data_IF_792572554013
#
_entry.id   IF_792572554013
#
_cell.length_a   1.000
_cell.length_b   1.000
_cell.length_c   1.000
_cell.angle_alpha   90.00
_cell.angle_beta   90.00
_cell.angle_gamma   90.00
#
_symmetry.space_group_name_H-M   'P 1'
#
loop_
_entity.id
_entity.type
_entity.pdbx_description
1 polymer ?
#
# COMPACT_ATOMS: atom_id res chain seq x y z
N UNK A 1 -16.50 -9.01 -19.84
CA UNK A 1 -15.67 -9.88 -20.23
C UNK A 1 -15.28 -10.30 -18.85
N UNK A 2 -15.56 -12.05 -18.50
CA UNK A 2 -14.84 -12.23 -17.66
C UNK A 2 -13.58 -12.81 -18.11
N UNK A 3 -12.86 -12.84 -16.25
CA UNK A 3 -10.80 -13.64 -16.65
C UNK A 3 -11.54 -14.92 -17.32
N UNK A 4 -10.85 -14.85 -18.36
CA UNK A 4 -10.26 -16.10 -19.10
C UNK A 4 -9.26 -17.22 -18.42
N UNK A 5 -9.02 -16.86 -17.14
CA UNK A 5 -7.94 -17.53 -16.47
C UNK A 5 -7.94 -17.35 -14.61
N UNK A 6 -7.62 -18.33 -14.33
CA UNK A 6 -7.31 -17.85 -12.52
C UNK A 6 -5.77 -18.44 -12.10
N UNK A 7 -5.29 -17.85 -10.83
CA UNK A 7 -4.34 -18.47 -10.46
C UNK A 7 -4.38 -19.21 -9.13
N UNK A 8 -3.49 -20.39 -8.88
CA UNK A 8 -3.49 -21.29 -8.07
C UNK A 8 -1.98 -21.21 -7.35
N UNK A 9 -2.30 -20.89 -6.36
CA UNK A 9 -0.96 -20.21 -5.35
C UNK A 9 -0.76 -21.71 -4.48
N UNK A 10 0.78 -21.45 -4.48
CA UNK A 10 1.37 -22.61 -3.74
C UNK A 10 1.27 -23.03 -2.21
N UNK A 11 0.35 -21.99 -2.05
CA UNK A 11 -0.19 -21.54 -0.11
C UNK A 11 -1.09 -22.77 0.07
N UNK A 12 -1.84 -22.92 -0.89
CA UNK A 12 -3.08 -24.17 -1.18
C UNK A 12 -2.14 -25.50 -1.15
N UNK A 13 -1.17 -25.92 -1.39
CA UNK A 13 -0.68 -27.38 -0.89
C UNK A 13 -0.93 -27.84 0.18
N UNK A 14 -0.56 -27.15 1.37
CA UNK A 14 -0.63 -27.67 3.12
C UNK A 14 -1.85 -27.76 2.92
N UNK A 15 -3.39 -27.08 2.26
CA UNK A 15 -4.51 -27.38 2.55
C UNK A 15 -4.95 -28.66 2.21
N UNK A 16 -4.52 -28.93 0.76
CA UNK A 16 -4.85 -29.99 0.07
C UNK A 16 -4.16 -31.37 0.32
N UNK A 17 -2.79 -31.62 1.40
CA UNK A 17 -1.87 -31.90 0.86
C UNK A 17 -2.23 -33.39 1.85
N UNK A 18 -3.37 -33.53 2.69
CA UNK A 18 -3.85 -34.65 3.26
C UNK A 18 -5.03 -35.36 2.29
N UNK A 19 -5.47 -34.98 1.43
CA UNK A 19 -6.63 -35.12 0.39
C UNK A 19 -6.36 -36.70 -0.30
N UNK A 20 -6.71 -37.37 -0.63
CA UNK A 20 -6.63 -38.62 -1.24
C UNK A 20 -6.79 -38.08 -2.72
N UNK A 21 -5.94 -38.94 -3.91
CA UNK A 21 -6.26 -38.58 -4.91
C UNK A 21 -7.71 -38.45 -5.72
N UNK A 22 -8.45 -39.32 -5.21
CA UNK A 22 -9.50 -39.32 -5.29
C UNK A 22 -10.48 -38.25 -4.79
N UNK A 23 -10.23 -37.45 -4.01
CA UNK A 23 -11.04 -36.21 -3.52
C UNK A 23 -10.17 -34.97 -4.03
N UNK A 24 -9.04 -35.11 -4.29
CA UNK A 24 -8.30 -33.84 -5.15
C UNK A 24 -8.67 -33.98 -6.35
N UNK A 25 -8.84 -35.25 -7.32
CA UNK A 25 -9.53 -35.39 -8.74
C UNK A 25 -10.93 -34.66 -8.64
N UNK A 26 -11.89 -34.75 -7.17
CA UNK A 26 -13.04 -34.17 -7.43
C UNK A 26 -12.93 -32.74 -6.84
N UNK A 27 -12.47 -32.35 -5.92
CA UNK A 27 -12.13 -31.05 -5.64
C UNK A 27 -11.39 -30.52 -7.02
N UNK A 28 -10.29 -30.68 -7.34
CA UNK A 28 -9.93 -30.04 -9.22
C UNK A 28 -10.94 -29.47 -10.28
N UNK A 29 -12.09 -30.74 -10.49
CA UNK A 29 -13.37 -30.55 -10.95
C UNK A 29 -14.22 -29.63 -10.26
N UNK A 30 -14.79 -29.66 -9.09
CA UNK A 30 -15.43 -28.47 -8.88
C UNK A 30 -14.74 -26.98 -8.96
N UNK A 31 -13.35 -26.95 -8.52
CA UNK A 31 -13.26 -25.58 -8.79
C UNK A 31 -13.21 -24.96 -10.48
N UNK A 32 -12.76 -25.66 -11.25
CA UNK A 32 -13.08 -25.63 -13.18
C UNK A 32 -14.78 -25.06 -13.03
N UNK A 33 -15.83 -26.54 -12.32
CA UNK A 33 -16.95 -25.78 -12.81
C UNK A 33 -17.49 -24.71 -12.31
N UNK A 34 -17.01 -24.21 -11.01
CA UNK A 34 -17.19 -22.92 -10.31
C UNK A 34 -17.00 -22.19 -11.04
N UNK A 35 -15.97 -21.82 -11.58
CA UNK A 35 -14.99 -20.80 -12.57
C UNK A 35 -16.01 -20.66 -13.79
N UNK A 36 -16.72 -21.55 -13.95
CA UNK A 36 -17.68 -21.42 -15.52
C UNK A 36 -18.69 -21.27 -15.33
N UNK A 37 -19.28 -21.89 -14.02
CA UNK A 37 -21.39 -21.63 -14.29
C UNK A 37 -21.61 -20.95 -13.12
N UNK A 38 -20.72 -21.00 -11.78
CA UNK A 38 -20.73 -20.07 -10.46
C UNK A 38 -21.37 -21.35 -9.38
N UNK A 39 -22.12 -22.12 -9.91
CA UNK A 39 -22.70 -22.91 -8.64
C UNK A 39 -22.76 -24.32 -8.97
N UNK A 40 -21.93 -24.82 -7.72
CA UNK A 40 -22.01 -26.35 -7.77
C UNK A 40 -22.21 -27.22 -6.94
N UNK A 41 -22.45 -28.22 -6.89
CA UNK A 41 -22.86 -29.22 -5.25
C UNK A 41 -21.44 -29.92 -5.12
N UNK A 42 -21.29 -29.53 -3.87
CA UNK A 42 -19.57 -30.06 -3.54
C UNK A 42 -19.86 -30.92 -2.19
N UNK A 43 -19.19 -32.35 -2.28
CA UNK A 43 -19.15 -32.87 -1.38
C UNK A 43 -18.57 -32.56 0.36
N UNK A 44 -19.02 -33.36 1.40
CA UNK A 44 -18.47 -32.57 2.71
C UNK A 44 -17.19 -32.77 2.85
N UNK A 45 -16.80 -33.95 2.34
CA UNK A 45 -15.12 -34.71 2.43
C UNK A 45 -14.03 -33.40 1.95
N UNK A 46 -14.54 -32.70 0.91
CA UNK A 46 -13.99 -31.67 -0.09
C UNK A 46 -14.79 -30.44 -0.18
N UNK A 47 -15.68 -29.99 1.13
CA UNK A 47 -15.91 -29.04 1.28
C UNK A 47 -15.23 -27.88 1.96
N UNK A 48 -14.54 -28.23 2.79
CA UNK A 48 -13.58 -27.23 3.82
C UNK A 48 -12.53 -26.98 2.50
N UNK A 49 -11.80 -27.55 2.14
CA UNK A 49 -10.87 -27.62 0.89
C UNK A 49 -11.32 -26.89 -0.12
N UNK A 50 -12.25 -26.64 -0.63
CA UNK A 50 -12.96 -25.83 -1.65
C UNK A 50 -13.08 -24.56 -1.20
N UNK A 51 -14.16 -24.33 0.29
CA UNK A 51 -14.24 -22.88 0.54
C UNK A 51 -12.82 -22.29 0.69
N UNK A 52 -11.65 -22.58 1.14
CA UNK A 52 -10.26 -22.06 0.93
C UNK A 52 -9.87 -21.42 -0.17
N UNK A 53 -10.21 -22.33 -1.78
CA UNK A 53 -10.36 -21.55 -2.89
C UNK A 53 -11.38 -20.56 -3.51
N UNK A 54 -12.61 -20.76 -2.94
CA UNK A 54 -13.56 -19.72 -2.79
C UNK A 54 -12.95 -18.42 -2.57
N UNK A 55 -13.23 -18.05 -1.08
CA UNK A 55 -12.13 -17.27 -0.71
C UNK A 55 -11.50 -16.26 -1.21
N UNK A 56 -10.26 -16.84 -1.95
CA UNK A 56 -8.97 -16.44 -2.09
C UNK A 56 -9.73 -15.71 -3.82
N UNK A 57 -10.58 -16.64 -4.48
CA UNK A 57 -10.91 -16.10 -5.61
C UNK A 57 -11.60 -14.76 -5.47
N UNK A 58 -12.52 -14.64 -4.89
CA UNK A 58 -13.26 -14.07 -4.23
C UNK A 58 -12.56 -12.50 -4.05
N UNK A 59 -11.03 -12.84 -3.33
CA UNK A 59 -10.18 -11.75 -2.72
C UNK A 59 -9.44 -11.13 -4.35
N UNK A 60 -9.28 -12.35 -4.98
CA UNK A 60 -8.51 -12.04 -6.30
C UNK A 60 -9.60 -11.31 -7.27
N UNK A 61 -10.59 -11.51 -7.33
CA UNK A 61 -11.47 -10.36 -8.15
C UNK A 61 -12.09 -9.30 -7.55
N UNK A 62 -11.91 -8.93 -6.01
CA UNK A 62 -11.86 -7.59 -5.84
C UNK A 62 -10.82 -6.82 -6.21
N UNK A 63 -9.41 -7.64 -6.41
CA UNK A 63 -8.28 -6.73 -6.73
C UNK A 63 -7.98 -6.44 -8.43
N UNK A 64 -8.66 -7.52 -8.72
CA UNK A 64 -8.68 -7.50 -10.34
C UNK A 64 -9.73 -5.89 -10.39
N UNK A 65 -10.60 -6.21 -10.16
CA UNK A 65 -12.09 -5.12 -10.39
C UNK A 65 -11.36 -3.80 -9.96
N UNK A 66 -10.59 -3.43 -9.01
CA UNK A 66 -9.90 -2.55 -8.06
C UNK A 66 -8.61 -1.89 -9.26
N UNK A 67 -8.27 -2.68 -9.77
CA UNK A 67 -7.22 -2.65 -11.02
C UNK A 67 -7.89 -2.39 -12.26
N UNK A 68 -8.99 -2.75 -12.61
CA UNK A 68 -9.66 -2.71 -13.58
C UNK A 68 -10.28 -0.93 -13.74
N UNK A 69 -10.99 -0.59 -12.38
CA UNK A 69 -11.14 0.57 -12.13
C UNK A 69 -10.48 1.88 -12.28
N UNK A 70 -9.45 1.39 -11.90
CA UNK A 70 -7.97 2.37 -11.74
C UNK A 70 -7.79 2.62 -13.38
N UNK A 71 -7.55 1.60 -13.84
CA UNK A 71 -7.17 1.49 -15.48
C UNK A 71 -8.33 2.46 -16.25
N UNK A 72 -9.59 1.83 -16.26
CA UNK A 72 -10.55 3.18 -16.47
C UNK A 72 -10.40 4.52 -16.17
N UNK A 73 -10.11 4.79 -15.06
CA UNK A 73 -10.18 6.07 -14.41
C UNK A 73 -8.78 6.41 -15.12
N UNK A 74 -7.89 6.13 -15.21
CA UNK A 74 -6.81 6.81 -15.64
C UNK A 74 -7.08 7.09 -17.38
N UNK A 75 -7.35 5.42 -18.12
CA UNK A 75 -8.34 6.12 -19.52
C UNK A 75 -9.17 7.66 -19.83
N UNK A 76 -10.05 7.46 -18.81
CA UNK A 76 -10.86 8.79 -18.82
C UNK A 76 -9.88 10.22 -18.61
N UNK A 77 -9.07 9.97 -18.07
CA UNK A 77 -7.92 11.12 -17.55
C UNK A 77 -7.09 11.58 -18.63
N UNK A 78 -6.69 10.63 -19.65
CA UNK A 78 -6.13 10.48 -20.80
C UNK A 78 -4.74 9.98 -20.61
N UNK A 79 -3.61 9.39 -21.36
CA UNK A 79 -2.78 9.10 -20.98
C UNK A 79 -1.38 9.72 -21.64
N UNK A 80 -2.05 11.14 -22.49
CA UNK A 80 -1.40 11.81 -23.05
C UNK A 80 -1.28 13.60 -22.59
N UNK A 81 0.20 14.17 -22.28
CA UNK A 81 -0.12 15.48 -21.38
C UNK A 81 -0.90 16.33 -22.54
N UNK A 82 -2.61 16.87 -22.50
CA UNK A 82 -2.84 17.66 -23.74
C UNK A 82 -2.04 18.78 -23.95
N UNK A 83 -2.18 18.56 -24.80
CA UNK A 83 -1.54 20.19 -25.69
C UNK A 83 -1.82 21.11 -25.40
N UNK A 84 -1.79 21.91 -24.52
CA UNK A 84 -2.57 23.01 -24.23
C UNK A 84 -3.44 23.26 -25.28
N UNK A 85 -4.56 24.03 -25.30
CA UNK A 85 -5.44 25.11 -26.15
C UNK A 85 -4.86 25.59 -27.34
N UNK A 86 -3.66 25.94 -27.27
CA UNK A 86 -3.10 26.78 -28.33
C UNK A 86 -1.72 26.24 -28.52
N UNK A 87 -1.49 25.06 -29.01
CA UNK A 87 -0.43 24.19 -29.36
C UNK A 87 0.75 24.30 -28.91
N UNK A 88 1.08 24.96 -27.73
CA UNK A 88 2.09 25.42 -27.44
C UNK A 88 2.49 24.93 -25.64
N UNK A 89 3.08 24.05 -25.20
CA UNK A 89 3.08 23.70 -23.66
C UNK A 89 3.24 25.24 -23.17
N UNK A 90 2.67 25.06 -21.78
CA UNK A 90 2.60 26.14 -20.86
C UNK A 90 4.17 25.87 -19.92
N UNK A 91 5.16 26.72 -20.61
CA UNK A 91 6.37 26.81 -18.96
C UNK A 91 7.40 26.19 -19.66
N UNK A 92 7.72 25.82 -20.77
CA UNK A 92 9.27 25.60 -20.93
C UNK A 92 10.20 26.45 -21.00
N UNK A 93 11.05 27.21 -20.41
CA UNK A 93 11.84 28.15 -20.70
C UNK A 93 12.69 27.34 -22.00
N UNK A 94 13.00 27.87 -23.51
CA UNK A 94 13.96 27.31 -24.30
C UNK A 94 15.21 27.25 -23.98
N UNK A 95 15.50 25.97 -23.03
CA UNK A 95 17.19 25.45 -23.44
C UNK A 95 16.82 24.26 -24.13
N UNK A 96 17.37 24.70 -25.45
CA UNK A 96 18.30 24.12 -26.44
C UNK A 96 17.58 23.54 -27.20
N UNK A 97 18.03 23.25 -29.04
CA UNK A 97 16.96 22.22 -29.39
C UNK A 97 17.27 20.91 -29.76
N UNK A 98 16.53 20.47 -30.17
CA UNK A 98 15.43 19.18 -30.31
C UNK A 98 17.36 18.60 -30.81
N UNK A 99 17.73 17.30 -29.88
CA UNK A 99 18.56 16.36 -30.12
C UNK A 99 17.50 15.40 -31.36
N UNK A 100 18.32 14.75 -32.76
CA UNK A 100 17.39 14.14 -33.30
C UNK A 100 17.11 12.68 -32.16
N UNK A 101 16.14 12.25 -31.97
CA UNK A 101 15.77 10.89 -31.20
C UNK A 101 16.88 10.28 -31.46
N UNK A 102 17.61 10.11 -30.14
CA UNK A 102 18.62 8.92 -29.97
C UNK A 102 18.08 7.42 -30.54
N UNK A 103 18.81 6.82 -31.31
CA UNK A 103 18.61 5.60 -31.37
C UNK A 103 19.00 4.80 -30.72
N UNK A 104 17.62 4.89 -29.83
CA UNK A 104 17.75 3.95 -28.53
C UNK A 104 16.29 4.03 -27.73
N UNK A 105 15.38 4.23 -27.80
CA UNK A 105 14.44 4.33 -27.39
C UNK A 105 13.79 2.87 -28.21
N UNK A 106 13.91 1.87 -27.43
CA UNK A 106 12.92 0.32 -27.56
C UNK A 106 11.71 1.07 -27.25
N UNK A 107 10.77 0.24 -27.63
CA UNK A 107 9.11 -0.21 -28.09
C UNK A 107 9.21 0.53 -26.37
N UNK A 108 7.97 1.09 -25.87
CA UNK A 108 7.89 1.03 -24.09
C UNK A 108 7.14 -0.68 -24.31
N UNK A 109 8.09 -1.32 -23.74
CA UNK A 109 7.74 -2.54 -23.33
C UNK A 109 5.80 -2.51 -22.38
N UNK A 110 5.05 -3.14 -23.16
CA UNK A 110 3.68 -3.78 -22.76
C UNK A 110 4.13 -4.13 -21.04
N UNK A 111 3.26 -3.19 -20.31
CA UNK A 111 3.48 -3.38 -18.85
C UNK A 111 4.04 -5.29 -18.48
N UNK A 112 4.92 -5.71 -18.17
CA UNK A 112 4.93 -6.82 -17.57
C UNK A 112 3.87 -7.12 -16.63
N UNK A 113 3.16 -8.34 -16.44
CA UNK A 113 1.93 -8.22 -15.83
C UNK A 113 2.94 -8.93 -14.35
N UNK A 114 3.85 -8.00 -13.50
CA UNK A 114 3.88 -8.06 -12.46
C UNK A 114 3.75 -6.44 -11.48
N UNK A 115 2.64 -6.53 -10.85
CA UNK A 115 2.68 -5.97 -9.64
C UNK A 115 2.04 -6.76 -8.96
N UNK A 116 2.46 -7.62 -8.33
CA UNK A 116 2.39 -8.13 -6.96
C UNK A 116 2.17 -6.65 -5.86
N UNK A 117 0.65 -5.99 -5.95
CA UNK A 117 0.29 -5.58 -5.07
C UNK A 117 0.02 -6.59 -3.84
N UNK A 118 0.51 -6.84 -2.77
CA UNK A 118 0.17 -7.62 -1.95
C UNK A 118 -1.04 -6.70 -1.35
N UNK A 119 -2.37 -6.86 -1.61
CA UNK A 119 -2.85 -6.30 -0.66
C UNK A 119 -3.16 -7.88 0.21
N UNK A 120 -2.34 -7.91 1.32
CA UNK A 120 -2.28 -8.81 2.37
C UNK A 120 -3.25 -8.52 3.23
N UNK A 121 -4.71 -9.09 2.52
CA UNK A 121 -5.77 -9.60 3.31
C UNK A 121 -5.15 -10.38 4.33
N UNK A 122 -3.75 -10.24 5.40
CA UNK A 122 -3.85 -11.14 6.49
C UNK A 122 -5.31 -11.40 7.39
N UNK A 123 -6.35 -12.00 6.90
CA UNK A 123 -6.92 -12.70 7.83
C UNK A 123 -6.44 -14.04 8.41
N UNK A 124 -5.40 -13.59 8.81
CA UNK A 124 -4.84 -14.51 9.73
C UNK A 124 -5.86 -14.14 10.87
N UNK A 125 -6.36 -14.59 12.36
CA UNK A 125 -6.93 -14.64 13.57
C UNK A 125 -5.92 -13.94 14.24
N UNK A 126 -5.51 -12.72 14.67
CA UNK A 126 -5.00 -11.73 15.45
C UNK A 126 -6.31 -11.35 16.73
N UNK A 127 -5.68 -12.11 18.04
CA UNK A 127 -6.35 -11.57 19.18
C UNK A 127 -6.09 -9.74 19.10
N UNK A 128 -6.10 -8.82 17.69
CA UNK A 128 -6.50 -7.28 17.61
C UNK A 128 -7.53 -6.91 18.98
N UNK A 129 -6.90 -7.04 19.99
CA UNK A 129 -7.27 -6.19 20.80
C UNK A 129 -7.17 -4.50 20.71
N UNK A 130 -8.47 -3.73 20.73
CA UNK A 130 -9.12 -2.95 19.58
C UNK A 130 -7.81 -1.50 19.41
N UNK A 131 -6.87 -1.77 20.68
CA UNK A 131 -5.50 -1.10 20.64
C UNK A 131 -4.81 -1.12 19.42
N UNK A 132 -4.47 -1.77 19.07
CA UNK A 132 -3.57 -1.42 17.80
C UNK A 132 -4.13 -0.77 16.39
N UNK A 133 -4.97 -0.64 16.24
CA UNK A 133 -6.16 0.30 14.84
C UNK A 133 -5.39 1.23 14.65
N UNK A 134 -4.88 1.51 13.40
CA UNK A 134 -4.22 2.69 13.05
C UNK A 134 -5.22 3.96 13.07
N UNK A 135 -6.41 3.73 13.43
CA UNK A 135 -7.37 4.54 13.84
C UNK A 135 -7.26 5.69 15.04
N UNK A 136 -7.21 4.68 15.83
CA UNK A 136 -6.87 4.75 17.73
C UNK A 136 -5.87 5.25 17.42
N UNK A 137 -4.46 5.12 16.65
CA UNK A 137 -3.07 5.86 17.10
C UNK A 137 -3.10 6.61 16.49
N UNK A 138 -3.93 6.62 15.30
CA UNK A 138 -3.55 8.40 14.37
C UNK A 138 -4.05 9.12 15.73
N UNK A 139 -5.66 8.83 16.32
CA UNK A 139 -6.26 9.91 17.40
C UNK A 139 -5.02 10.71 18.64
N UNK A 140 -4.98 9.30 19.04
CA UNK A 140 -3.79 9.39 20.04
C UNK A 140 -2.58 10.14 19.95
N UNK A 141 -1.80 9.90 18.51
CA UNK A 141 -1.02 10.93 17.94
C UNK A 141 -1.54 12.79 17.69
N UNK A 142 -2.75 12.51 17.67
CA UNK A 142 -3.46 14.05 17.66
C UNK A 142 -3.33 14.23 15.88
N UNK A 143 -3.25 13.78 14.55
CA UNK A 143 -3.74 13.66 13.22
C UNK A 143 -2.71 14.76 12.52
N UNK A 144 -1.49 14.53 13.28
CA UNK A 144 -0.57 15.35 12.21
C UNK A 144 0.23 14.73 11.03
N UNK A 145 0.59 15.17 9.94
CA UNK A 145 0.65 14.63 8.94
C UNK A 145 -0.38 14.43 8.02
N UNK A 146 0.11 13.83 6.89
CA UNK A 146 -0.98 13.26 5.73
C UNK A 146 -1.42 11.24 5.89
N UNK A 147 -2.68 12.00 6.44
CA UNK A 147 -3.68 9.90 6.79
C UNK A 147 -3.15 9.28 5.60
N UNK A 148 -3.27 9.40 4.53
CA UNK A 148 -3.06 8.10 3.69
C UNK A 148 -1.16 7.31 3.36
N UNK A 149 -0.55 8.49 3.54
CA UNK A 149 0.62 7.88 3.65
C UNK A 149 1.15 7.34 4.97
N UNK A 150 0.78 7.69 5.84
CA UNK A 150 0.88 7.55 7.26
C UNK A 150 0.10 6.24 7.39
N UNK A 151 -0.87 5.73 7.56
CA UNK A 151 -1.62 4.65 6.94
C UNK A 151 -1.03 3.53 6.32
N UNK A 152 -0.36 4.24 5.00
CA UNK A 152 0.31 2.87 4.02
C UNK A 152 1.72 2.44 4.91
N UNK A 153 2.38 3.21 6.00
CA UNK A 153 3.38 3.22 6.43
C UNK A 153 3.42 2.49 7.66
N UNK A 154 2.01 2.59 8.38
CA UNK A 154 1.94 1.77 9.96
C UNK A 154 0.94 0.43 8.82
N UNK A 155 0.89 0.13 8.42
CA UNK A 155 0.01 -1.15 7.53
C UNK A 155 1.09 -2.03 7.37
N UNK A 156 2.74 -1.57 7.03
CA UNK A 156 3.70 -1.97 6.31
C UNK A 156 4.13 -2.51 7.81
N UNK A 157 4.45 -1.89 8.77
CA UNK A 157 5.27 -2.06 10.38
C UNK A 157 4.69 -3.62 10.53
N UNK A 158 5.50 -3.72 10.85
CA UNK A 158 5.22 -5.32 12.16
C UNK A 158 4.75 -5.63 12.93
N UNK A 159 4.28 -6.26 13.88
CA UNK A 159 3.43 -6.16 15.12
C UNK A 159 4.44 -5.69 15.90
N UNK A 160 5.61 -6.19 16.25
CA UNK A 160 6.80 -5.98 17.20
C UNK A 160 6.93 -4.89 17.33
N UNK A 161 6.75 -3.87 16.15
CA UNK A 161 7.27 -2.32 16.16
C UNK A 161 5.70 -1.66 16.21
N UNK A 162 4.43 -2.15 15.88
CA UNK A 162 3.75 -1.12 16.07
C UNK A 162 3.58 -1.00 17.79
N UNK A 163 3.81 -2.30 18.45
CA UNK A 163 3.94 -2.42 19.93
C UNK A 163 4.65 -1.22 20.60
N UNK A 164 6.19 -1.54 20.44
CA UNK A 164 6.95 -0.34 20.68
C UNK A 164 6.31 0.98 20.55
N UNK A 165 5.60 1.44 19.32
CA UNK A 165 4.93 2.37 18.65
C UNK A 165 4.12 2.91 19.91
N UNK A 166 3.30 2.19 20.06
CA UNK A 166 1.66 2.26 20.70
C UNK A 166 2.72 2.42 22.14
N UNK A 167 3.27 1.68 22.86
CA UNK A 167 3.66 2.45 24.40
C UNK A 167 4.57 3.55 24.30
N UNK A 168 5.21 4.17 23.49
CA UNK A 168 5.76 5.57 22.66
C UNK A 168 4.86 6.59 23.09
N UNK A 169 3.96 6.23 22.19
CA UNK A 169 2.95 7.49 22.23
C UNK A 169 2.37 8.74 22.51
N UNK A 170 1.72 7.75 23.69
CA UNK A 170 1.42 8.60 25.19
C UNK A 170 2.31 9.49 25.31
N UNK A 171 3.35 9.12 26.07
CA UNK A 171 4.72 9.87 26.54
C UNK A 171 4.84 10.39 25.79
N UNK A 172 4.82 10.32 24.17
CA UNK A 172 5.16 11.55 23.83
C UNK A 172 4.49 12.51 23.08
N UNK A 173 3.31 12.49 23.53
CA UNK A 173 2.43 13.83 23.03
C UNK A 173 2.51 14.33 24.34
N UNK A 174 2.89 13.52 25.47
CA UNK A 174 3.00 14.28 26.69
C UNK A 174 4.15 15.29 26.60
N UNK A 175 5.10 14.88 26.44
CA UNK A 175 6.31 15.36 26.14
C UNK A 175 6.38 16.39 25.01
N UNK A 176 5.71 16.71 24.13
CA UNK A 176 4.88 17.26 23.22
C UNK A 176 3.82 18.05 22.84
N UNK A 177 3.35 18.77 24.11
CA UNK A 177 1.94 19.26 24.52
C UNK A 177 1.55 19.89 22.60
N UNK A 178 2.28 20.95 22.56
CA UNK A 178 1.53 21.71 21.20
C UNK A 178 2.10 20.63 19.91
N UNK A 179 0.84 20.58 19.59
CA UNK A 179 0.66 19.60 18.62
C UNK A 179 1.88 20.24 16.94
N UNK A 180 2.30 21.70 17.16
CA UNK A 180 2.61 22.28 15.77
C UNK A 180 4.19 21.61 15.92
N UNK A 181 4.86 21.57 16.66
CA UNK A 181 6.04 20.65 16.96
C UNK A 181 6.29 19.29 16.97
N UNK A 182 5.15 18.99 17.23
CA UNK A 182 5.06 17.08 16.60
C UNK A 182 5.60 16.55 15.29
N UNK A 183 6.43 16.12 15.21
CA UNK A 183 6.92 15.46 13.93
C UNK A 183 5.34 15.10 13.37
N UNK A 184 5.51 14.84 12.02
CA UNK A 184 4.98 14.34 11.42
C UNK A 184 4.44 12.44 11.59
N UNK A 185 3.70 12.37 11.43
CA UNK A 185 3.44 10.56 12.41
C UNK A 185 4.15 9.60 11.08
N UNK A 186 4.00 9.96 9.79
CA UNK A 186 4.98 9.22 8.88
C UNK A 186 6.37 10.02 8.56
N UNK A 187 7.06 10.84 9.66
CA UNK A 187 8.43 10.94 9.73
C UNK A 187 8.55 10.05 11.50
N UNK A 188 7.39 10.10 11.97
CA UNK A 188 7.84 9.23 13.25
C UNK A 188 8.18 7.67 13.00
N UNK A 189 6.91 7.49 12.40
CA UNK A 189 7.30 5.90 11.80
C UNK A 189 8.88 5.52 11.16
N UNK A 190 9.31 7.12 10.13
CA UNK A 190 10.21 6.37 9.42
C UNK A 190 11.31 6.39 9.90
N UNK A 191 11.54 7.29 10.82
CA UNK A 191 13.16 7.44 11.76
C UNK A 191 12.65 6.51 13.06
N UNK A 192 11.40 5.05 12.93
CA UNK A 192 11.54 4.70 14.22
C UNK A 192 11.93 5.32 15.67
N UNK A 193 11.19 6.71 16.02
CA UNK A 193 11.25 7.45 17.17
C UNK A 193 11.00 7.09 18.22
N UNK A 194 10.05 5.26 18.30
CA UNK A 194 9.89 5.09 19.37
C UNK A 194 11.65 4.35 19.98
N UNK A 195 12.31 4.29 19.63
CA UNK A 195 13.78 3.91 19.88
C UNK A 195 14.46 4.91 19.89
N UNK A 196 14.27 6.43 19.70
CA UNK A 196 15.18 7.38 20.28
C UNK A 196 14.34 7.84 22.05
N UNK A 197 15.09 8.83 22.55
CA UNK A 197 15.11 9.14 23.76
C UNK A 197 13.88 10.76 23.61
N UNK A 198 13.19 10.18 25.14
CA UNK A 198 11.96 11.15 24.70
C UNK A 198 12.59 12.94 24.41
N UNK A 199 12.02 13.63 23.55
CA UNK A 199 12.09 15.16 23.92
C UNK A 199 12.16 15.64 25.42
N UNK A 200 13.33 16.28 25.68
CA UNK A 200 13.66 16.92 27.31
C UNK A 200 12.51 18.26 27.24
N UNK A 201 11.79 18.29 28.25
CA UNK A 201 10.26 19.33 28.06
C UNK A 201 11.17 20.68 28.88
N UNK A 202 11.83 21.00 27.73
CA UNK A 202 12.38 22.24 28.03
C UNK A 202 12.29 23.29 26.78
N UNK A 203 11.30 23.97 26.81
CA UNK A 203 10.84 24.77 25.97
C UNK A 203 12.53 25.63 26.26
N UNK A 204 13.13 26.00 25.09
CA UNK A 204 13.45 27.39 24.43
C UNK A 204 14.19 27.27 23.48
N UNK A 205 13.59 28.06 22.63
CA UNK A 205 14.45 29.35 21.64
C UNK A 205 15.44 28.28 21.23
N UNK A 206 15.70 28.20 19.34
CA UNK A 206 16.87 28.37 18.62
C UNK A 206 16.47 29.09 17.73
N UNK A 207 16.12 30.51 17.54
CA UNK A 207 16.35 31.15 16.28
C UNK A 207 17.37 30.84 15.52
N UNK A 208 16.74 31.15 14.20
CA UNK A 208 17.64 30.66 13.18
C UNK A 208 18.54 32.44 12.56
N UNK A 209 19.53 32.38 13.53
CA UNK A 209 20.23 33.62 13.10
C UNK A 209 20.93 33.26 11.76
N UNK A 210 20.48 34.31 10.73
CA UNK A 210 20.92 34.10 9.41
C UNK A 210 21.94 35.12 9.69
N UNK A 211 23.36 35.06 9.85
CA UNK A 211 24.17 35.88 9.48
C UNK A 211 24.52 36.21 8.08
N UNK A 212 23.71 37.14 7.73
CA UNK A 212 24.34 38.51 6.11
C UNK A 212 25.67 38.61 6.67
N UNK A 213 26.51 37.94 6.40
CA UNK A 213 27.97 38.57 6.52
C UNK A 213 27.90 39.73 5.03
N UNK A 214 27.63 41.11 5.88
CA UNK A 214 27.93 42.16 4.41
C UNK A 214 29.51 42.20 4.03
N UNK A 215 29.50 42.24 2.88
CA UNK A 215 30.78 42.39 2.03
C UNK A 215 30.79 43.96 2.11
N UNK A 216 30.86 45.18 2.47
CA UNK A 216 31.74 46.77 2.07
C UNK A 216 32.35 46.67 0.59
N UNK A 217 32.19 46.96 -0.47
CA UNK A 217 33.16 47.64 -1.18
C UNK A 217 33.29 48.98 -0.72
N UNK A 218 34.72 49.27 -0.58
CA UNK A 218 35.25 50.37 -0.80
C UNK A 218 35.98 50.83 -1.92
#
# INVERSE_FOLDING_TARGET
MGKESFVMYKKFYKPVSGLLDEQLGRLFRVIFKYQIDGDVTVEKDIEIAFEFFKNQFDIDDIKYQAIVERNRNNGRKGGAPRKGLNGKPPGTTSTQGNPNNPVGFLEPKKADYDNDYDINNNIGESNDSPTSSFEVVWSLYGKKGNKKTSEKKWSKLTAAKKSKAIAYIPAYVNATPDKQYRKNFETFINQECWNDELPDVKQTNKQTSNETTNRNFV
#
